data_IF_955944572029
#
_entry.id   IF_955944572029
#
_cell.length_a   1.000
_cell.length_b   1.000
_cell.length_c   1.000
_cell.angle_alpha   90.00
_cell.angle_beta   90.00
_cell.angle_gamma   90.00
#
_symmetry.space_group_name_H-M   'P 1'
#
loop_
_entity.id
_entity.type
_entity.pdbx_description
1 polymer ?
#
# COMPACT_ATOMS: atom_id res chain seq x y z
N UNK A 1 -26.42 47.19 -39.63
CA UNK A 1 -26.82 46.50 -39.23
C UNK A 1 -28.02 45.11 -40.08
N UNK A 2 -28.29 44.39 -41.19
CA UNK A 2 -29.09 43.85 -41.30
C UNK A 2 -29.95 43.08 -40.18
N UNK A 3 -31.14 43.02 -40.25
CA UNK A 3 -31.94 42.45 -38.72
C UNK A 3 -33.11 41.60 -39.38
N UNK A 4 -33.48 40.37 -38.82
CA UNK A 4 -34.30 39.69 -39.07
C UNK A 4 -35.86 40.50 -39.29
N UNK A 5 -36.33 40.37 -40.15
CA UNK A 5 -37.79 40.82 -40.47
C UNK A 5 -38.53 40.69 -39.23
N UNK A 6 -38.78 39.17 -38.76
CA UNK A 6 -39.82 39.35 -37.14
C UNK A 6 -39.81 39.78 -36.10
N UNK A 7 -37.85 39.47 -36.00
CA UNK A 7 -37.29 39.17 -34.66
C UNK A 7 -36.01 40.76 -34.15
N UNK A 8 -35.68 41.04 -35.36
CA UNK A 8 -35.21 42.25 -34.99
C UNK A 8 -33.69 41.75 -34.86
N UNK A 9 -33.39 40.47 -34.51
CA UNK A 9 -31.96 39.95 -34.11
C UNK A 9 -30.98 40.16 -35.25
N UNK A 10 -29.74 40.89 -35.04
CA UNK A 10 -28.51 41.07 -35.92
C UNK A 10 -28.56 39.64 -36.46
N UNK A 11 -27.80 39.78 -38.00
CA UNK A 11 -27.74 39.21 -38.92
C UNK A 11 -26.56 39.53 -39.35
N UNK A 12 -25.68 38.22 -39.06
CA UNK A 12 -23.84 38.57 -40.14
C UNK A 12 -24.33 38.80 -41.09
N UNK A 13 -23.13 39.88 -41.76
CA UNK A 13 -23.45 40.12 -42.89
C UNK A 13 -21.70 40.06 -43.98
N UNK A 14 -21.94 39.42 -45.02
CA UNK A 14 -20.84 39.02 -45.69
C UNK A 14 -19.36 40.20 -45.83
N UNK A 15 -19.58 41.63 -45.80
CA UNK A 15 -18.55 42.81 -45.39
C UNK A 15 -18.85 42.55 -44.06
N UNK A 16 -19.20 42.01 -42.83
CA UNK A 16 -18.80 42.23 -41.31
C UNK A 16 -17.18 41.95 -41.52
N UNK A 17 -16.48 42.84 -40.34
CA UNK A 17 -15.35 42.14 -40.08
C UNK A 17 -14.64 41.07 -39.72
N UNK A 18 -15.71 40.55 -38.87
CA UNK A 18 -15.83 39.11 -38.20
C UNK A 18 -16.67 38.12 -39.33
N UNK A 19 -16.22 37.14 -39.80
CA UNK A 19 -17.38 36.17 -40.35
C UNK A 19 -17.79 35.44 -39.44
N UNK A 20 -19.22 34.92 -39.74
CA UNK A 20 -19.60 33.46 -39.24
C UNK A 20 -18.84 32.16 -39.10
N UNK A 21 -18.18 32.32 -40.19
CA UNK A 21 -16.72 31.55 -40.88
C UNK A 21 -15.94 31.13 -39.84
N UNK A 22 -15.36 32.19 -39.25
CA UNK A 22 -14.13 32.54 -38.88
C UNK A 22 -14.55 32.44 -37.24
N UNK A 23 -15.29 33.22 -36.81
CA UNK A 23 -16.11 32.86 -35.31
C UNK A 23 -16.29 31.52 -35.26
N UNK A 24 -16.92 30.42 -35.78
CA UNK A 24 -17.19 29.16 -35.72
C UNK A 24 -15.92 28.31 -35.48
N UNK A 25 -14.44 28.78 -36.75
CA UNK A 25 -13.50 27.80 -36.55
C UNK A 25 -12.81 28.47 -35.42
N UNK A 26 -12.59 29.41 -35.12
CA UNK A 26 -12.29 29.94 -34.10
C UNK A 26 -12.62 29.36 -32.73
N UNK A 27 -14.17 29.11 -32.61
CA UNK A 27 -14.89 28.45 -31.36
C UNK A 27 -14.38 26.80 -32.00
N UNK A 28 -14.35 26.45 -32.66
CA UNK A 28 -13.60 24.82 -32.63
C UNK A 28 -12.33 24.87 -32.57
N UNK A 29 -11.51 25.48 -32.52
CA UNK A 29 -10.20 25.63 -32.06
C UNK A 29 -10.26 25.81 -30.36
N UNK A 30 -10.96 26.48 -30.06
CA UNK A 30 -11.03 26.62 -28.76
C UNK A 30 -11.63 25.36 -27.75
N UNK A 31 -12.80 24.37 -28.74
CA UNK A 31 -12.81 23.55 -28.20
C UNK A 31 -12.10 22.45 -28.62
N UNK A 32 -11.16 22.22 -29.58
CA UNK A 32 -10.41 21.09 -29.67
C UNK A 32 -9.46 21.65 -28.18
N UNK A 33 -8.54 22.87 -28.12
CA UNK A 33 -7.61 22.90 -26.81
C UNK A 33 -8.42 22.63 -25.71
N UNK A 34 -9.47 22.68 -25.22
CA UNK A 34 -9.94 22.19 -24.23
C UNK A 34 -10.34 20.52 -23.96
N UNK A 35 -10.52 20.41 -25.08
CA UNK A 35 -10.48 18.75 -25.44
C UNK A 35 -8.84 18.11 -24.89
N UNK A 36 -8.02 18.93 -25.10
CA UNK A 36 -6.26 18.25 -25.51
C UNK A 36 -5.94 18.61 -23.50
N UNK A 37 -7.14 19.58 -23.16
CA UNK A 37 -6.67 19.75 -21.32
C UNK A 37 -7.06 18.31 -20.43
N UNK A 38 -5.82 17.66 -19.85
CA UNK A 38 -5.96 16.16 -19.37
C UNK A 38 -7.88 15.91 -18.17
N UNK A 39 -8.44 15.07 -19.46
CA UNK A 39 -9.45 14.46 -18.93
C UNK A 39 -9.63 13.39 -17.78
N UNK A 40 -9.47 14.03 -16.66
CA UNK A 40 -9.11 13.04 -15.65
C UNK A 40 -10.16 12.72 -15.07
N UNK A 41 -10.57 11.24 -15.12
CA UNK A 41 -11.83 10.60 -14.46
C UNK A 41 -12.26 10.97 -13.00
N UNK A 42 -13.27 11.53 -12.50
CA UNK A 42 -13.47 11.77 -11.19
C UNK A 42 -13.93 9.87 -10.47
N UNK A 43 -12.57 10.17 -9.26
CA UNK A 43 -12.45 8.87 -8.73
C UNK A 43 -10.99 8.25 -9.33
N UNK A 44 -10.07 8.93 -9.87
CA UNK A 44 -9.00 8.44 -10.75
C UNK A 44 -7.73 8.65 -9.56
N UNK A 45 -7.03 7.80 -9.31
CA UNK A 45 -6.04 7.86 -7.94
C UNK A 45 -4.67 8.21 -9.26
N UNK A 46 -3.73 8.66 -8.45
CA UNK A 46 -2.23 8.81 -9.40
C UNK A 46 -1.41 9.03 -7.84
N UNK A 47 0.18 8.91 -8.20
CA UNK A 47 1.10 8.85 -7.59
C UNK A 47 1.46 10.32 -7.23
N UNK A 48 1.62 11.20 -6.39
CA UNK A 48 1.96 12.49 -6.01
C UNK A 48 3.44 12.70 -5.48
N UNK A 49 4.27 13.26 -5.77
CA UNK A 49 5.49 13.63 -5.49
C UNK A 49 5.66 15.30 -4.56
N UNK A 50 5.02 15.55 -4.90
CA UNK A 50 4.82 16.88 -4.13
C UNK A 50 4.65 16.95 -2.59
N UNK A 51 4.39 18.23 -2.25
CA UNK A 51 3.75 18.11 -0.67
C UNK A 51 2.62 18.25 -0.75
N UNK A 52 1.86 17.18 0.23
CA UNK A 52 0.38 16.77 0.62
C UNK A 52 0.17 18.50 0.89
N UNK A 53 0.69 19.80 1.76
CA UNK A 53 -0.43 21.25 1.27
C UNK A 53 -0.19 21.72 -0.11
N UNK A 54 0.49 21.30 -0.94
CA UNK A 54 0.54 21.47 -2.26
C UNK A 54 -0.09 21.17 -3.65
N UNK A 55 -1.01 19.88 -3.13
CA UNK A 55 -2.28 19.28 -3.87
C UNK A 55 -2.74 19.93 -4.77
N UNK A 56 -2.66 20.26 -6.02
CA UNK A 56 -3.41 20.45 -6.79
C UNK A 56 -4.95 21.11 -6.71
N UNK A 57 -5.74 21.82 -7.29
CA UNK A 57 -7.10 22.22 -6.90
C UNK A 57 -7.82 20.90 -8.24
N UNK A 58 -9.02 20.55 -7.41
CA UNK A 58 -9.95 19.69 -7.60
C UNK A 58 -9.13 18.16 -7.35
N UNK A 59 -7.72 18.18 -6.80
CA UNK A 59 -7.29 16.63 -6.14
C UNK A 59 -7.06 16.77 -4.90
N UNK A 60 -7.75 15.36 -3.93
CA UNK A 60 -7.53 15.91 -2.28
C UNK A 60 -6.66 14.10 -2.19
N UNK A 61 -6.05 14.19 -1.11
CA UNK A 61 -5.18 12.96 -0.62
C UNK A 61 -6.23 12.34 -0.10
N UNK A 62 -5.48 10.89 -0.36
CA UNK A 62 -6.13 9.68 0.01
C UNK A 62 -6.46 8.99 1.46
N UNK A 63 -6.51 9.93 2.03
CA UNK A 63 -6.69 10.12 3.45
C UNK A 63 -8.25 9.65 4.05
N UNK A 64 -8.99 9.05 3.54
CA UNK A 64 -10.22 8.56 4.05
C UNK A 64 -11.40 9.82 4.50
N UNK A 65 -10.68 10.98 3.96
CA UNK A 65 -12.13 12.26 3.91
C UNK A 65 -12.80 12.52 2.80
N UNK A 66 -13.94 12.92 2.96
CA UNK A 66 -14.12 13.58 1.32
C UNK A 66 -14.79 12.42 0.15
N UNK A 67 -15.10 11.20 0.83
CA UNK A 67 -15.05 10.15 -0.44
C UNK A 67 -13.71 9.59 -0.31
N UNK A 68 -12.71 9.75 -0.40
CA UNK A 68 -11.88 9.48 -0.71
C UNK A 68 -11.32 8.30 -0.38
N UNK A 69 -10.33 6.92 -0.65
CA UNK A 69 -9.78 6.20 0.27
C UNK A 69 -9.08 6.34 1.28
N UNK A 70 -8.68 5.79 2.10
CA UNK A 70 -7.11 5.87 2.83
C UNK A 70 -6.42 5.29 2.44
N UNK A 71 -5.44 5.77 1.96
CA UNK A 71 -3.87 4.96 1.24
C UNK A 71 -2.35 5.63 1.78
N UNK A 72 -2.98 5.74 2.79
CA UNK A 72 -1.54 6.31 3.62
C UNK A 72 -0.96 4.76 4.66
N UNK A 73 0.05 4.73 3.98
CA UNK A 73 1.21 3.89 4.81
C UNK A 73 0.26 2.23 4.11
N UNK A 74 0.15 2.26 2.95
CA UNK A 74 -0.74 1.10 2.13
C UNK A 74 -0.03 0.95 0.92
N UNK A 75 0.20 -0.32 0.89
CA UNK A 75 0.75 -0.86 -0.70
C UNK A 75 -0.63 -1.23 -1.66
N UNK A 76 -0.65 -0.97 -2.38
CA UNK A 76 -1.35 -1.52 -3.74
C UNK A 76 -1.38 -2.51 -3.72
N UNK A 77 -2.44 -3.48 -3.91
CA UNK A 77 -3.04 -3.95 -4.87
C UNK A 77 -4.08 -4.56 -5.53
N UNK A 78 -3.74 -5.34 -6.92
CA UNK A 78 -4.64 -5.46 -7.78
C UNK A 78 -6.21 -5.71 -7.35
N UNK A 79 -7.31 -5.25 -7.52
CA UNK A 79 -8.87 -5.94 -7.55
C UNK A 79 -9.40 -6.63 -8.29
N UNK A 80 -10.36 -6.94 -8.17
CA UNK A 80 -11.45 -7.65 -9.52
C UNK A 80 -10.78 -9.49 -9.62
N UNK A 81 -10.57 -9.59 -8.91
CA UNK A 81 -10.31 -11.24 -8.83
C UNK A 81 -10.80 -11.63 -7.10
N UNK A 82 -9.74 -12.22 -6.17
CA UNK A 82 -9.95 -12.92 -5.46
C UNK A 82 -9.75 -11.87 -4.25
N UNK A 83 -10.09 -10.72 -4.57
CA UNK A 83 -9.89 -9.30 -4.13
C UNK A 83 -11.18 -8.22 -4.64
N UNK A 84 -12.21 -7.84 -3.72
CA UNK A 84 -12.97 -6.95 -3.66
C UNK A 84 -12.44 -5.58 -3.73
N UNK A 85 -12.93 -4.48 -4.51
CA UNK A 85 -12.28 -3.34 -4.58
C UNK A 85 -12.42 -2.59 -2.68
N UNK A 86 -11.14 -1.76 -2.64
CA UNK A 86 -11.29 -1.76 -1.41
C UNK A 86 -11.36 -2.35 -0.36
N UNK A 87 -10.15 -3.51 0.05
CA UNK A 87 -10.25 -4.61 0.82
C UNK A 87 -9.04 -3.98 1.23
N UNK A 88 -8.74 -4.11 2.31
CA UNK A 88 -7.64 -3.88 3.38
C UNK A 88 -6.99 -5.33 3.85
N UNK A 89 -5.87 -5.21 3.83
CA UNK A 89 -4.94 -6.25 4.45
C UNK A 89 -3.52 -5.89 4.65
N UNK A 90 -3.06 -6.99 5.08
CA UNK A 90 -1.43 -6.96 5.17
C UNK A 90 -0.75 -6.38 6.78
N UNK A 91 0.55 -6.62 7.24
CA UNK A 91 1.15 -6.17 8.50
C UNK A 91 2.47 -5.77 8.17
N UNK A 92 2.67 -4.85 8.13
CA UNK A 92 3.97 -3.84 8.39
C UNK A 92 5.00 -4.39 9.73
N UNK A 93 4.71 -4.98 10.54
CA UNK A 93 5.63 -5.85 11.47
C UNK A 93 4.84 -7.09 11.51
N UNK A 94 5.91 -8.00 11.44
CA UNK A 94 5.11 -9.02 11.58
C UNK A 94 5.70 -10.06 12.84
N UNK A 95 4.83 -10.81 13.89
CA UNK A 95 5.48 -11.81 15.10
C UNK A 95 5.33 -13.18 14.58
N UNK A 96 5.86 -13.99 14.18
CA UNK A 96 6.03 -15.30 14.35
C UNK A 96 4.44 -16.17 15.34
N UNK A 97 4.37 -16.83 14.19
CA UNK A 97 3.39 -17.92 15.71
C UNK A 97 3.93 -19.10 15.28
N UNK A 98 3.46 -19.84 16.34
CA UNK A 98 4.03 -21.55 16.32
C UNK A 98 3.81 -22.54 15.18
N UNK A 99 3.03 -22.10 14.15
CA UNK A 99 2.55 -22.68 13.58
C UNK A 99 3.26 -21.99 11.98
N UNK A 100 4.19 -21.26 12.19
CA UNK A 100 5.15 -20.59 10.76
C UNK A 100 6.48 -20.74 11.28
N UNK A 101 7.06 -21.93 12.87
CA UNK A 101 7.91 -22.55 12.99
C UNK A 101 8.33 -24.02 12.43
N UNK A 102 9.12 -24.13 11.61
CA UNK A 102 9.48 -25.21 11.53
C UNK A 102 9.46 -26.31 12.59
N UNK A 103 9.06 -27.56 12.43
CA UNK A 103 9.26 -28.70 13.42
C UNK A 103 11.07 -28.85 13.69
N UNK A 104 10.99 -28.72 15.07
CA UNK A 104 12.74 -28.95 15.25
C UNK A 104 12.70 -30.08 16.87
N UNK A 105 14.29 -30.30 17.02
CA UNK A 105 14.02 -31.39 17.88
C UNK A 105 15.30 -31.44 18.41
N UNK A 106 15.85 -31.34 19.96
CA UNK A 106 16.81 -31.44 19.61
C UNK A 106 17.73 -32.85 21.15
N UNK A 107 18.91 -33.55 20.57
CA UNK A 107 19.24 -34.55 20.72
C UNK A 107 20.33 -34.40 21.71
N UNK A 108 20.95 -34.95 22.68
CA UNK A 108 22.63 -34.38 23.55
C UNK A 108 23.16 -35.56 24.03
N UNK A 109 23.98 -35.89 23.17
CA UNK A 109 24.61 -37.45 23.41
C UNK A 109 25.62 -37.19 25.02
N UNK A 110 25.42 -37.78 25.94
CA UNK A 110 26.49 -37.66 26.85
C UNK A 110 27.55 -38.67 26.60
N UNK A 111 29.16 -38.47 26.79
CA UNK A 111 29.90 -39.60 27.07
C UNK A 111 29.62 -40.16 28.47
N UNK A 112 29.97 -41.60 28.07
CA UNK A 112 29.80 -42.34 29.36
C UNK A 112 31.55 -42.14 29.67
N UNK A 113 31.96 -41.80 30.68
CA UNK A 113 32.87 -41.99 31.48
C UNK A 113 33.20 -42.96 32.17
N UNK A 114 33.95 -43.78 30.75
CA UNK A 114 34.51 -45.35 31.02
C UNK A 114 35.00 -45.43 32.49
N UNK A 115 34.78 -46.67 32.70
CA UNK A 115 34.83 -47.11 34.39
C UNK A 115 36.49 -46.92 35.00
N UNK A 116 36.39 -45.52 35.29
CA UNK A 116 38.00 -45.35 36.13
C UNK A 116 38.11 -46.65 37.06
N UNK A 117 38.98 -47.38 36.97
CA UNK A 117 39.51 -48.37 37.83
C UNK A 117 40.29 -47.62 38.67
N UNK A 118 40.18 -46.79 39.51
CA UNK A 118 40.75 -46.09 40.14
C UNK A 118 40.06 -45.83 41.91
N UNK A 119 40.64 -46.61 42.86
CA UNK A 119 40.02 -46.63 44.34
C UNK A 119 40.27 -45.01 44.58
N UNK A 120 39.21 -44.82 45.35
CA UNK A 120 38.96 -43.57 45.94
C UNK A 120 37.63 -42.27 45.50
N UNK A 121 36.35 -43.25 45.24
CA UNK A 121 35.41 -42.93 45.89
C UNK A 121 34.11 -43.87 46.53
N UNK A 122 33.86 -43.76 47.32
CA UNK A 122 33.03 -44.35 47.99
C UNK A 122 31.60 -44.48 47.81
N UNK A 123 31.24 -44.95 46.85
CA UNK A 123 30.06 -45.25 45.91
C UNK A 123 29.87 -46.37 46.61
N UNK A 124 29.02 -47.10 47.52
CA UNK A 124 28.72 -47.94 48.37
C UNK A 124 28.18 -48.75 47.63
N UNK A 125 28.62 -50.03 46.93
CA UNK A 125 27.94 -50.78 45.61
C UNK A 125 26.76 -52.06 46.97
N UNK A 126 25.70 -51.35 46.49
CA UNK A 126 24.37 -52.31 47.36
C UNK A 126 22.75 -51.89 47.08
N UNK A 127 22.70 -50.75 45.97
CA UNK A 127 21.39 -50.89 45.36
C UNK A 127 21.31 -50.97 43.67
N UNK A 128 20.31 -51.05 43.42
CA UNK A 128 20.15 -50.82 41.55
C UNK A 128 20.83 -49.32 41.21
N UNK A 129 21.96 -49.82 40.24
CA UNK A 129 21.73 -48.09 39.74
C UNK A 129 20.29 -47.28 39.66
N UNK A 130 20.09 -46.63 40.08
CA UNK A 130 18.75 -45.33 39.65
C UNK A 130 19.48 -44.90 38.64
N UNK A 131 19.20 -45.23 37.59
CA UNK A 131 19.74 -44.37 36.40
C UNK A 131 18.96 -42.82 36.64
N UNK A 132 19.78 -42.13 37.46
CA UNK A 132 18.82 -40.72 37.45
C UNK A 132 18.80 -40.38 36.43
N UNK A 133 17.80 -39.70 35.64
CA UNK A 133 17.02 -39.04 34.35
C UNK A 133 17.65 -37.93 34.66
N UNK A 134 18.99 -37.45 34.19
CA UNK A 134 19.59 -36.14 34.73
C UNK A 134 18.84 -35.28 33.61
N UNK A 135 17.41 -34.66 33.33
CA UNK A 135 16.73 -33.96 32.58
C UNK A 135 17.81 -33.14 32.64
N UNK A 136 18.36 -33.28 31.17
CA UNK A 136 19.17 -31.83 30.66
C UNK A 136 18.24 -30.96 29.65
N UNK A 137 17.14 -30.37 30.39
CA UNK A 137 16.66 -29.36 29.39
C UNK A 137 17.60 -28.31 28.67
N UNK A 138 17.74 -28.19 27.44
CA UNK A 138 18.35 -26.95 26.34
C UNK A 138 17.12 -25.93 26.98
N UNK A 139 17.92 -24.79 27.55
CA UNK A 139 17.32 -23.21 27.33
C UNK A 139 16.72 -22.70 26.45
N UNK A 140 15.23 -21.72 26.52
CA UNK A 140 14.64 -21.19 25.27
C UNK A 140 15.64 -20.21 24.86
N UNK A 141 15.65 -19.94 23.57
CA UNK A 141 16.15 -18.61 23.23
C UNK A 141 15.42 -18.23 22.20
N UNK A 142 15.53 -16.84 21.72
CA UNK A 142 14.61 -15.98 21.23
C UNK A 142 13.43 -15.64 22.33
N UNK A 143 12.63 -14.03 21.57
CA UNK A 143 12.07 -13.55 22.62
C UNK A 143 10.24 -12.87 21.79
N UNK A 144 10.41 -13.42 20.56
CA UNK A 144 8.90 -13.51 19.94
C UNK A 144 8.45 -12.05 19.41
N UNK A 145 9.72 -11.33 19.16
CA UNK A 145 9.97 -9.50 18.54
C UNK A 145 9.43 -9.67 17.19
N UNK A 146 8.41 -8.42 17.13
CA UNK A 146 8.09 -8.24 15.50
C UNK A 146 9.34 -8.09 14.39
N UNK A 147 9.04 -8.35 13.68
CA UNK A 147 10.30 -7.61 12.52
C UNK A 147 9.36 -7.31 11.38
N UNK A 148 10.25 -6.22 10.92
CA UNK A 148 9.94 -5.82 9.87
C UNK A 148 9.04 -6.64 8.83
N UNK A 149 8.18 -6.32 7.98
CA UNK A 149 8.24 -7.06 6.71
C UNK A 149 7.34 -6.41 5.61
N UNK A 150 7.72 -4.85 5.72
CA UNK A 150 7.92 -3.97 4.28
C UNK A 150 9.15 -4.23 3.65
N UNK A 151 8.74 -4.25 2.34
CA UNK A 151 10.35 -3.95 1.53
C UNK A 151 10.52 -3.00 1.35
N UNK A 152 11.58 -2.64 1.05
CA UNK A 152 12.47 -0.97 0.89
C UNK A 152 11.28 -0.44 -0.18
N UNK A 153 11.13 0.67 0.07
CA UNK A 153 9.84 1.49 -0.24
C UNK A 153 10.13 2.93 -0.32
N UNK A 154 9.95 3.79 -1.20
CA UNK A 154 10.03 5.32 -1.73
C UNK A 154 8.30 5.70 -1.60
N UNK A 155 8.09 6.58 -0.82
CA UNK A 155 7.06 7.31 -0.24
C UNK A 155 6.76 8.47 -1.25
N UNK A 156 5.43 8.02 -1.69
CA UNK A 156 4.75 9.10 -2.67
C UNK A 156 3.41 10.08 -2.02
N UNK A 157 2.74 10.40 -2.39
CA UNK A 157 1.42 10.58 -1.96
C UNK A 157 0.36 10.08 -2.84
N UNK A 158 -0.57 9.58 -2.37
CA UNK A 158 -1.64 8.84 -3.54
C UNK A 158 -3.25 10.05 -3.17
N UNK A 159 -3.26 10.46 -4.66
CA UNK A 159 -3.98 11.23 -4.35
C UNK A 159 -5.20 10.95 -5.44
N UNK A 160 -6.74 11.59 -5.13
CA UNK A 160 -7.67 11.57 -5.93
C UNK A 160 -8.01 12.48 -6.17
N UNK A 161 -8.50 12.55 -8.40
CA UNK A 161 -8.96 13.60 -8.59
C UNK A 161 -10.94 13.65 -7.85
N UNK A 162 -11.22 14.86 -7.78
CA UNK A 162 -12.94 14.67 -7.02
C UNK A 162 -13.60 15.92 -8.26
N UNK A 163 -13.07 16.99 -9.34
CA UNK A 163 -13.13 17.46 -10.16
C UNK A 163 -12.90 18.99 -10.73
N UNK A 164 -13.28 19.39 -11.56
CA UNK A 164 -12.34 21.01 -11.44
C UNK A 164 -13.09 21.81 -10.57
N UNK A 165 -14.46 21.77 -10.01
CA UNK A 165 -15.65 21.81 -9.68
C UNK A 165 -15.76 22.18 -8.11
N UNK A 166 -14.28 20.66 -7.31
CA UNK A 166 -14.27 20.55 -6.41
C UNK A 166 -13.05 21.64 -5.12
N UNK A 167 -13.70 22.97 -5.13
CA UNK A 167 -13.17 24.14 -4.37
C UNK A 167 -13.81 24.40 -3.28
#
# INVERSE_FOLDING_TARGET
MQQTTNYQLNQWDPADRILRTDFNSDNEKIDAALAQCVNYMVGMICAWSGSVDAIPAGWALCDGTGGTPDLRGRFLLGAGGSYAPWKTGGEANHTLTISELPGHSHFYEMPQKGSQSGAGDTIGYGTPKTYFPVNKITTSTGGGSSHNNMPPYYALCFVMYLGSDAA
#
